data_IF_075506406572
#
_entry.id   IF_075506406572
#
_cell.length_a   1.000
_cell.length_b   1.000
_cell.length_c   1.000
_cell.angle_alpha   90.00
_cell.angle_beta   90.00
_cell.angle_gamma   90.00
#
_symmetry.space_group_name_H-M   'P 1'
#
loop_
_entity.id
_entity.type
_entity.pdbx_description
1 polymer ?
#
# COMPACT_ATOMS: atom_id res chain seq x y z
N UNK A 1 5.17 -28.62 -13.02
CA UNK A 1 4.60 -27.34 -12.17
C UNK A 1 5.06 -27.01 -11.57
N UNK A 2 5.92 -25.43 -11.63
CA UNK A 2 6.53 -24.49 -10.79
C UNK A 2 5.73 -23.73 -9.72
N UNK A 3 5.92 -23.34 -8.48
CA UNK A 3 5.24 -22.42 -7.47
C UNK A 3 6.39 -21.48 -6.82
N UNK A 4 5.14 -20.39 -6.61
CA UNK A 4 6.30 -19.50 -6.26
C UNK A 4 5.71 -19.41 -4.91
N UNK A 5 6.19 -18.25 -3.39
CA UNK A 5 5.20 -17.90 -2.32
C UNK A 5 5.04 -16.80 -2.06
N UNK A 6 4.21 -16.43 -2.05
CA UNK A 6 3.51 -15.11 -2.05
C UNK A 6 3.86 -14.53 -0.95
N UNK A 7 4.46 -13.19 -1.37
CA UNK A 7 5.12 -12.20 -0.62
C UNK A 7 4.21 -11.90 0.57
N UNK A 8 3.16 -11.52 -0.20
CA UNK A 8 2.39 -10.93 0.93
C UNK A 8 1.67 -11.80 2.21
N UNK A 9 1.17 -12.86 1.95
CA UNK A 9 0.40 -13.86 2.70
C UNK A 9 1.17 -15.37 2.88
N UNK A 10 2.29 -15.36 2.57
CA UNK A 10 3.28 -16.61 2.40
C UNK A 10 2.76 -17.84 2.09
N UNK A 11 2.15 -17.79 1.40
CA UNK A 11 0.84 -18.71 0.46
C UNK A 11 2.15 -19.82 -1.03
N UNK A 12 1.62 -20.69 -0.96
CA UNK A 12 2.26 -20.99 -2.42
C UNK A 12 1.55 -20.99 -3.72
N UNK A 13 1.24 -20.42 -4.73
CA UNK A 13 0.73 -19.89 -5.42
C UNK A 13 1.25 -21.05 -7.25
N UNK A 14 0.51 -20.78 -8.06
CA UNK A 14 1.16 -21.27 -9.85
C UNK A 14 2.39 -20.16 -10.19
N UNK A 15 2.81 -20.34 -10.63
CA UNK A 15 3.97 -19.25 -11.40
C UNK A 15 3.33 -18.63 -12.51
N UNK A 16 3.15 -17.36 -11.97
CA UNK A 16 2.57 -16.57 -12.77
C UNK A 16 3.19 -15.48 -13.82
N UNK A 17 4.24 -15.56 -13.06
CA UNK A 17 5.48 -13.97 -13.56
C UNK A 17 4.96 -13.15 -12.27
N UNK A 18 4.29 -13.37 -11.48
CA UNK A 18 3.83 -12.22 -10.70
C UNK A 18 4.96 -12.80 -9.51
N UNK A 19 4.92 -11.77 -8.37
CA UNK A 19 5.56 -12.00 -6.84
C UNK A 19 4.32 -12.22 -5.73
N UNK A 20 3.11 -11.85 -6.10
CA UNK A 20 1.91 -12.40 -5.27
C UNK A 20 1.01 -13.36 -6.03
N UNK A 21 0.37 -13.69 -4.94
CA UNK A 21 -1.34 -14.71 -5.46
C UNK A 21 -2.05 -14.24 -6.16
N UNK A 22 -3.14 -14.46 -6.44
CA UNK A 22 -4.40 -14.14 -7.41
C UNK A 22 -5.10 -12.95 -6.54
N UNK A 23 -5.52 -13.83 -5.56
CA UNK A 23 -6.20 -13.03 -4.00
C UNK A 23 -4.95 -12.19 -3.76
N UNK A 24 -4.07 -11.85 -3.11
CA UNK A 24 -3.56 -10.47 -2.81
C UNK A 24 -2.99 -9.75 -3.93
N UNK A 25 -2.83 -10.16 -5.13
CA UNK A 25 -2.75 -9.14 -6.55
C UNK A 25 -4.44 -8.69 -7.04
N UNK A 26 -5.63 -8.73 -6.32
CA UNK A 26 -6.86 -8.21 -6.50
C UNK A 26 -7.17 -7.37 -5.65
N UNK A 27 -6.44 -7.89 -4.09
CA UNK A 27 -6.60 -7.23 -3.02
C UNK A 27 -5.71 -5.83 -3.20
N UNK A 28 -4.62 -6.18 -3.13
CA UNK A 28 -3.38 -5.23 -3.56
C UNK A 28 -3.73 -3.95 -4.37
N UNK A 29 -4.87 -4.27 -5.68
CA UNK A 29 -4.94 -3.50 -6.57
C UNK A 29 -6.42 -2.56 -5.95
N UNK A 30 -7.31 -3.49 -5.25
CA UNK A 30 -8.79 -2.46 -4.23
C UNK A 30 -7.52 -1.46 -3.17
N UNK A 31 -7.01 -2.26 -2.40
CA UNK A 31 -6.09 -1.52 -1.48
C UNK A 31 -5.57 -0.01 -2.05
N UNK A 32 -4.72 -0.23 -3.31
CA UNK A 32 -4.36 1.19 -4.28
C UNK A 32 -5.39 1.96 -4.47
N UNK A 33 -6.61 1.60 -5.13
CA UNK A 33 -7.89 2.33 -5.63
C UNK A 33 -8.06 3.12 -4.35
N UNK A 34 -8.46 2.65 -3.46
CA UNK A 34 -9.14 3.17 -2.30
C UNK A 34 -8.22 4.39 -1.65
N UNK A 35 -6.88 3.85 -1.32
CA UNK A 35 -5.52 4.92 -0.94
C UNK A 35 -5.17 6.12 -1.91
N UNK A 36 -5.40 6.04 -3.06
CA UNK A 36 -5.26 6.57 -4.38
C UNK A 36 -6.42 7.56 -4.52
N UNK A 37 -7.41 7.34 -4.22
CA UNK A 37 -8.79 8.32 -4.36
C UNK A 37 -8.95 9.12 -3.16
N UNK A 38 -8.16 8.87 -1.68
CA UNK A 38 -8.61 9.24 -0.58
C UNK A 38 -7.26 10.37 -0.46
N UNK A 39 -6.12 10.08 -0.93
CA UNK A 39 -5.28 11.12 -1.28
C UNK A 39 -5.25 12.17 -2.33
N UNK A 40 -5.83 12.07 -3.39
CA UNK A 40 -6.62 12.87 -4.15
C UNK A 40 -7.22 13.98 -3.76
N UNK A 41 -8.49 13.08 -2.69
CA UNK A 41 -9.31 14.42 -2.59
C UNK A 41 -8.76 14.78 -1.13
N UNK A 42 -7.64 13.92 -0.29
CA UNK A 42 -7.25 14.53 0.78
C UNK A 42 -5.54 15.27 0.71
N UNK A 43 -5.78 16.10 -0.28
CA UNK A 43 -3.93 16.91 -0.30
C UNK A 43 -3.28 16.98 1.16
N UNK A 44 -2.06 16.24 1.11
CA UNK A 44 -1.20 16.65 2.53
C UNK A 44 -1.57 15.89 3.66
N UNK A 45 -2.39 15.15 3.55
CA UNK A 45 -2.44 13.65 4.38
C UNK A 45 -1.35 13.10 5.03
N UNK A 46 -1.53 12.32 6.05
CA UNK A 46 -0.37 11.46 6.47
C UNK A 46 -0.83 10.20 6.22
N UNK A 47 0.15 9.20 6.14
CA UNK A 47 0.10 7.67 6.33
C UNK A 47 -0.90 7.27 7.24
N UNK A 48 -0.59 7.78 8.45
CA UNK A 48 -1.43 7.21 9.57
C UNK A 48 -2.78 8.18 9.26
N UNK A 49 -3.28 9.02 8.63
CA UNK A 49 -4.51 9.57 8.50
C UNK A 49 -5.04 8.56 7.93
N UNK A 50 -4.41 8.52 6.17
CA UNK A 50 -4.90 7.18 5.17
C UNK A 50 -5.45 5.94 5.73
N UNK A 51 -4.52 5.29 6.50
CA UNK A 51 -4.88 4.16 7.02
C UNK A 51 -6.05 4.06 8.27
N UNK A 52 -5.64 5.28 9.18
CA UNK A 52 -6.98 5.45 9.87
C UNK A 52 -8.80 5.85 9.34
N UNK A 53 -8.66 6.66 7.83
CA UNK A 53 -9.57 6.41 7.36
C UNK A 53 -10.02 5.29 6.47
N UNK A 54 -8.91 4.66 5.51
CA UNK A 54 -9.59 3.44 4.93
C UNK A 54 -9.55 2.40 5.31
N UNK A 55 -8.89 2.45 6.66
CA UNK A 55 -8.59 0.59 7.24
C UNK A 55 -7.90 -0.23 6.73
N UNK A 56 -6.94 0.13 5.84
CA UNK A 56 -5.77 -0.35 5.66
C UNK A 56 -4.07 -0.27 6.37
N UNK A 57 -3.86 -1.33 6.51
CA UNK A 57 -2.68 -1.15 7.31
C UNK A 57 -1.71 -0.36 7.10
N UNK A 58 -1.16 0.61 7.89
CA UNK A 58 0.22 1.63 7.54
C UNK A 58 1.16 1.35 6.96
N UNK A 59 1.46 -0.55 7.11
CA UNK A 59 2.53 -0.87 6.27
C UNK A 59 2.64 -1.24 4.53
N UNK A 60 0.84 -1.65 4.24
CA UNK A 60 0.73 -1.57 2.90
C UNK A 60 0.81 -0.37 2.20
N UNK A 61 0.42 0.73 3.18
CA UNK A 61 0.47 2.37 2.34
C UNK A 61 1.88 2.64 2.16
N UNK A 62 2.82 2.54 3.33
CA UNK A 62 4.13 2.70 3.04
C UNK A 62 4.99 2.25 1.85
N UNK A 63 4.28 0.68 1.66
CA UNK A 63 4.90 0.20 0.60
C UNK A 63 4.47 0.59 -0.38
N UNK A 64 3.11 1.17 -0.46
CA UNK A 64 2.68 1.94 -2.21
C UNK A 64 3.39 3.29 -2.11
N UNK A 65 3.93 3.75 -1.10
CA UNK A 65 4.77 4.97 -1.07
C UNK A 65 6.11 4.94 -1.52
N UNK A 66 6.85 4.00 -1.04
CA UNK A 66 8.55 3.83 -1.17
C UNK A 66 8.66 2.60 -2.57
N UNK A 67 7.23 1.91 -3.65
CA UNK A 67 7.17 1.81 -5.01
C UNK A 67 6.87 3.17 -5.65
N UNK A 68 6.66 4.14 -5.44
CA UNK A 68 6.56 5.24 -5.99
C UNK A 68 5.27 5.39 -6.67
N UNK A 69 4.04 4.85 -5.93
CA UNK A 69 2.49 4.07 -6.82
C UNK A 69 2.28 5.61 -6.14
N UNK A 70 2.02 6.00 -4.99
CA UNK A 70 1.54 6.98 -4.16
C UNK A 70 2.60 8.15 -3.85
N UNK A 71 2.60 9.56 -3.80
CA UNK A 71 2.77 10.18 -3.11
C UNK A 71 2.27 11.05 -2.04
N UNK A 72 2.74 11.10 -1.04
CA UNK A 72 2.21 11.50 0.37
C UNK A 72 3.17 12.52 0.69
N UNK A 73 2.25 14.08 1.07
CA UNK A 73 3.47 14.77 1.41
C UNK A 73 3.07 14.64 3.09
N UNK A 74 4.64 14.12 3.38
CA UNK A 74 4.22 13.92 5.09
C UNK A 74 5.79 15.03 5.41
N UNK A 75 6.47 15.50 4.65
CA UNK A 75 7.57 16.52 4.91
C UNK A 75 6.69 17.71 5.92
N UNK A 76 5.90 17.54 6.25
CA UNK A 76 5.17 19.54 6.71
C UNK A 76 5.77 19.12 8.56
N UNK A 77 5.41 17.90 9.18
CA UNK A 77 5.69 17.42 10.52
C UNK A 77 6.29 17.28 11.21
N UNK A 78 8.05 17.81 10.96
CA UNK A 78 9.16 17.87 11.95
C UNK A 78 9.62 19.09 12.22
N UNK A 79 8.80 19.99 11.99
CA UNK A 79 9.85 21.34 12.68
C UNK A 79 8.95 22.24 14.06
N UNK A 80 8.89 21.22 14.70
CA UNK A 80 8.61 21.46 16.55
C UNK A 80 8.97 20.16 17.43
N UNK A 81 10.16 20.61 17.95
CA UNK A 81 9.95 20.76 19.31
C UNK A 81 11.27 20.90 19.39
N UNK A 82 11.88 22.44 19.96
CA UNK A 82 13.12 22.83 20.64
C UNK A 82 13.28 21.76 21.91
#
# INVERSE_FOLDING_TARGET
MSYDICKICGRFFYKSGRIYCDECYEKDKAEYKVVRDYVIKHRGCSVMEVSNATGIPVKTIYRFVEEGRIDIDEKRKNEQID
#
